data_IF_329222504636
#
_entry.id   IF_329222504636
#
_cell.length_a   1.000
_cell.length_b   1.000
_cell.length_c   1.000
_cell.angle_alpha   90.00
_cell.angle_beta   90.00
_cell.angle_gamma   90.00
#
_symmetry.space_group_name_H-M   'P 1'
#
loop_
_entity.id
_entity.type
_entity.pdbx_description
1 polymer ?
#
# COMPACT_ATOMS: atom_id res chain seq x y z
N UNK A 1 60.47 -4.95 -41.66
CA UNK A 1 59.41 -4.25 -40.77
C UNK A 1 58.81 -3.32 -41.86
N UNK A 2 57.29 -3.00 -41.82
CA UNK A 2 56.32 -3.65 -41.26
C UNK A 2 55.02 -3.72 -41.97
N UNK A 3 54.33 -4.54 -41.69
CA UNK A 3 52.96 -5.02 -42.80
C UNK A 3 51.96 -4.10 -41.93
N UNK A 4 51.60 -2.88 -43.14
CA UNK A 4 49.78 -2.13 -42.53
C UNK A 4 49.26 -2.74 -42.39
N UNK A 5 48.40 -3.60 -41.59
CA UNK A 5 47.37 -3.56 -41.49
C UNK A 5 45.79 -3.27 -41.60
N UNK A 6 44.85 -3.00 -42.24
CA UNK A 6 43.87 -2.63 -42.66
C UNK A 6 42.32 -3.50 -41.44
N UNK A 7 41.95 -2.76 -40.67
CA UNK A 7 41.01 -3.01 -39.83
C UNK A 7 39.98 -2.55 -39.98
N UNK A 8 39.00 -2.55 -41.05
CA UNK A 8 37.64 -1.72 -41.21
C UNK A 8 36.70 -2.43 -40.00
N UNK A 9 36.01 -2.05 -39.71
CA UNK A 9 35.16 -1.90 -38.97
C UNK A 9 34.10 -2.92 -38.62
N UNK A 10 33.45 -3.66 -37.41
CA UNK A 10 32.04 -4.51 -37.54
C UNK A 10 32.27 -3.48 -35.79
N UNK A 11 30.90 -2.23 -36.16
CA UNK A 11 30.27 -2.00 -34.94
C UNK A 11 28.66 -2.18 -35.21
N UNK A 12 28.33 -3.24 -35.36
CA UNK A 12 27.07 -3.75 -35.74
C UNK A 12 26.22 -3.98 -34.61
N UNK A 13 25.06 -2.72 -34.65
CA UNK A 13 23.68 -3.02 -34.37
C UNK A 13 23.39 -3.67 -32.51
N UNK A 14 23.42 -2.39 -31.76
CA UNK A 14 22.79 -2.70 -30.87
C UNK A 14 21.64 -1.68 -30.18
N UNK A 15 20.78 -1.34 -31.76
CA UNK A 15 19.52 -0.89 -31.67
C UNK A 15 18.78 -2.06 -31.00
N UNK A 16 18.80 -2.01 -29.98
CA UNK A 16 17.60 -2.53 -29.02
C UNK A 16 16.40 -1.63 -28.89
N UNK A 17 15.62 -2.12 -29.91
CA UNK A 17 14.23 -0.91 -30.08
C UNK A 17 13.42 -0.89 -28.55
N UNK A 18 13.74 0.36 -27.48
CA UNK A 18 12.50 0.69 -27.01
C UNK A 18 11.16 0.38 -27.16
N UNK A 19 10.50 -0.43 -26.75
CA UNK A 19 9.30 -1.09 -26.61
C UNK A 19 8.28 0.06 -25.82
N UNK A 20 8.27 1.16 -26.68
CA UNK A 20 7.34 2.36 -26.00
C UNK A 20 6.08 1.67 -25.68
N UNK A 21 5.36 2.38 -24.50
CA UNK A 21 4.38 1.22 -24.24
C UNK A 21 3.00 2.08 -24.81
N UNK A 22 1.94 1.15 -25.59
CA UNK A 22 1.27 1.39 -26.59
C UNK A 22 0.40 1.97 -25.97
N UNK A 23 0.14 2.31 -25.18
CA UNK A 23 -0.72 3.57 -24.21
C UNK A 23 -0.06 4.69 -23.66
N UNK A 24 0.04 6.25 -23.92
CA UNK A 24 0.18 6.97 -23.53
C UNK A 24 0.11 6.63 -21.52
N UNK A 25 1.28 6.98 -21.00
CA UNK A 25 1.14 7.10 -19.06
C UNK A 25 -0.14 8.08 -18.99
N UNK A 26 -1.40 7.40 -18.05
CA UNK A 26 -2.10 7.83 -17.60
C UNK A 26 -1.34 9.49 -17.08
N UNK A 27 -1.84 11.19 -17.53
CA UNK A 27 -1.69 12.07 -17.00
C UNK A 27 -1.33 12.02 -15.62
N UNK A 28 -0.59 12.13 -14.65
CA UNK A 28 -0.55 12.65 -13.37
C UNK A 28 -1.48 13.57 -12.74
N UNK A 29 -2.88 12.85 -12.19
CA UNK A 29 -3.63 13.72 -11.72
C UNK A 29 -3.35 14.64 -10.71
N UNK A 30 -3.84 16.05 -10.55
CA UNK A 30 -3.85 17.01 -9.91
C UNK A 30 -4.96 16.18 -8.57
N UNK A 31 -5.52 15.14 -8.56
CA UNK A 31 -5.77 14.58 -7.54
C UNK A 31 -5.35 13.48 -6.78
N UNK A 32 -4.88 13.95 -5.34
CA UNK A 32 -3.77 13.08 -4.35
C UNK A 32 -3.91 12.52 -3.19
N UNK A 33 -3.99 11.27 -2.73
CA UNK A 33 -3.64 11.33 -1.18
C UNK A 33 -2.00 11.05 -0.46
N UNK A 34 -2.10 11.78 0.25
CA UNK A 34 -0.59 11.64 1.00
C UNK A 34 -1.03 11.21 2.56
N UNK A 35 -0.15 9.74 2.90
CA UNK A 35 -0.68 8.92 3.65
C UNK A 35 0.81 9.47 4.56
N UNK A 36 1.22 9.86 5.81
CA UNK A 36 1.96 9.65 6.70
C UNK A 36 1.51 8.81 7.60
N UNK A 37 2.56 7.76 8.02
CA UNK A 37 2.44 6.89 9.09
C UNK A 37 3.78 7.28 10.01
N UNK A 38 3.63 7.06 11.40
CA UNK A 38 4.62 7.21 12.49
C UNK A 38 4.26 6.40 13.27
N UNK A 39 5.93 5.33 13.69
CA UNK A 39 5.76 4.21 13.94
C UNK A 39 6.73 4.79 15.68
N UNK A 40 6.34 3.81 16.30
CA UNK A 40 7.32 3.92 18.08
C UNK A 40 8.72 4.05 17.87
N UNK A 41 9.44 2.97 16.99
CA UNK A 41 10.72 2.75 16.90
C UNK A 41 11.00 3.13 15.06
N UNK A 42 12.34 3.16 14.42
CA UNK A 42 12.92 3.52 13.04
C UNK A 42 11.95 2.12 12.19
N UNK A 43 11.48 2.57 11.28
CA UNK A 43 11.43 1.85 10.30
C UNK A 43 12.11 0.75 9.53
N UNK A 44 11.97 -0.69 9.68
CA UNK A 44 12.68 -1.69 9.36
C UNK A 44 12.48 -2.37 8.08
N UNK A 45 13.48 -1.93 7.24
CA UNK A 45 13.32 -2.69 5.67
C UNK A 45 12.85 -4.24 5.55
N UNK A 46 13.17 -4.63 6.90
CA UNK A 46 12.57 -6.24 6.58
C UNK A 46 11.16 -6.53 6.99
N UNK A 47 10.37 -5.75 7.32
CA UNK A 47 9.29 -5.92 7.51
C UNK A 47 8.40 -5.23 6.43
N UNK A 48 7.07 -5.34 6.05
CA UNK A 48 6.20 -5.15 5.23
C UNK A 48 5.19 -4.35 6.00
N UNK A 49 4.92 -2.71 5.22
CA UNK A 49 4.11 -2.68 5.55
C UNK A 49 3.13 -1.73 4.59
N UNK A 50 1.65 -1.59 4.82
CA UNK A 50 0.46 -1.76 4.04
C UNK A 50 -0.19 -0.65 4.23
N UNK A 51 -0.81 0.23 3.08
CA UNK A 51 -1.84 0.98 2.95
C UNK A 51 -3.13 0.33 2.48
N UNK A 52 -4.13 -0.08 2.90
CA UNK A 52 -4.97 -0.90 2.64
C UNK A 52 -6.12 -0.32 2.47
N UNK A 53 -6.93 -0.18 1.53
CA UNK A 53 -8.22 0.35 1.06
C UNK A 53 -9.47 0.02 0.72
N UNK A 54 -10.53 -0.11 0.72
CA UNK A 54 -11.27 -0.35 0.52
C UNK A 54 -12.46 0.87 0.06
N UNK A 55 -13.27 0.51 -1.39
CA UNK A 55 -13.37 1.29 -2.18
C UNK A 55 -15.03 1.48 -2.21
N UNK A 56 -15.89 0.59 -1.55
CA UNK A 56 -16.83 0.26 -2.40
C UNK A 56 -18.24 0.86 -1.93
N UNK A 57 -17.88 1.55 -0.82
CA UNK A 57 -18.69 2.53 0.04
C UNK A 57 -19.42 2.01 0.88
N UNK A 58 -19.32 1.12 1.54
CA UNK A 58 -20.11 0.48 2.50
C UNK A 58 -19.39 0.96 3.96
N UNK A 59 -19.70 1.58 4.61
CA UNK A 59 -18.63 2.03 5.80
C UNK A 59 -19.05 1.00 6.74
N UNK A 60 -19.84 -0.01 6.77
CA UNK A 60 -19.88 -1.36 7.96
C UNK A 60 -18.63 -2.14 7.34
N UNK A 61 -18.18 -2.09 6.08
CA UNK A 61 -17.17 -3.03 5.62
C UNK A 61 -15.87 -2.05 5.50
N UNK A 62 -14.21 -2.61 6.06
CA UNK A 62 -13.18 -2.10 5.73
C UNK A 62 -11.98 -3.32 5.72
N UNK A 63 -10.41 -2.41 5.64
CA UNK A 63 -9.63 -3.68 5.57
C UNK A 63 -9.44 -4.29 6.64
N UNK A 64 -9.33 -5.31 6.81
CA UNK A 64 -9.08 -5.79 8.25
C UNK A 64 -7.55 -7.29 8.10
N UNK A 65 -6.88 -6.77 8.75
CA UNK A 65 -5.27 -8.07 9.00
C UNK A 65 -5.80 -9.09 9.32
N UNK A 66 -4.65 -10.27 8.85
CA UNK A 66 -4.85 -11.67 8.84
C UNK A 66 -4.11 -11.78 10.06
N UNK A 67 -4.74 -12.04 10.84
CA UNK A 67 -4.36 -12.41 12.34
C UNK A 67 -4.47 -13.66 12.99
N UNK A 68 -5.46 -14.54 12.13
CA UNK A 68 -5.98 -15.55 12.56
C UNK A 68 -5.92 -16.73 11.27
N UNK A 69 -5.76 -17.78 11.57
CA UNK A 69 -6.10 -18.97 9.57
C UNK A 69 -7.59 -18.25 9.85
N UNK A 70 -7.90 -19.35 7.98
CA UNK A 70 -7.03 -18.66 7.57
C UNK A 70 -6.51 -17.56 7.07
N UNK A 71 -4.85 -17.59 7.07
CA UNK A 71 -3.64 -15.98 7.02
C UNK A 71 -3.98 -15.31 5.49
N UNK A 72 -5.29 -15.64 4.98
CA UNK A 72 -5.71 -15.09 4.12
C UNK A 72 -4.68 -14.54 2.79
N UNK A 73 -4.16 -13.58 2.50
CA UNK A 73 -2.39 -13.40 1.18
C UNK A 73 -1.31 -13.16 2.51
N UNK A 74 -1.18 -13.42 3.62
CA UNK A 74 -0.60 -13.35 4.59
C UNK A 74 -0.04 -12.12 5.60
N UNK A 75 -0.96 -11.32 5.49
CA UNK A 75 -0.82 -9.98 6.11
C UNK A 75 -2.33 -9.15 6.34
N UNK A 76 -3.03 -9.57 5.40
CA UNK A 76 -4.95 -8.88 5.29
C UNK A 76 -5.82 -10.27 4.88
N UNK A 77 -7.00 -9.83 5.28
CA UNK A 77 -8.35 -10.62 4.73
C UNK A 77 -8.73 -9.81 3.32
N UNK A 78 -9.05 -9.89 2.24
CA UNK A 78 -8.94 -8.87 1.08
C UNK A 78 -10.67 -9.02 1.30
N UNK A 79 -11.49 -10.26 1.39
CA UNK A 79 -12.90 -10.47 1.75
C UNK A 79 -13.56 -11.63 2.15
N UNK A 80 -13.93 -11.21 3.69
CA UNK A 80 -15.07 -11.94 4.24
C UNK A 80 -16.41 -11.25 4.63
N UNK A 81 -17.06 -12.03 4.20
CA UNK A 81 -18.67 -11.06 4.82
C UNK A 81 -18.75 -11.52 5.91
N UNK A 82 -19.01 -11.93 7.04
CA UNK A 82 -19.14 -12.03 8.18
C UNK A 82 -18.08 -11.45 9.09
N UNK A 83 -16.79 -11.27 8.39
CA UNK A 83 -15.81 -10.14 9.61
C UNK A 83 -16.22 -8.87 9.07
N UNK A 84 -17.07 -8.57 7.81
CA UNK A 84 -16.88 -7.25 6.99
C UNK A 84 -16.03 -6.34 6.67
N UNK A 85 -14.84 -7.97 6.16
CA UNK A 85 -13.69 -7.63 6.03
C UNK A 85 -13.35 -7.12 4.19
N UNK A 86 -12.99 -6.20 3.82
CA UNK A 86 -13.30 -6.08 2.29
C UNK A 86 -11.56 -5.24 2.04
N UNK A 87 -10.82 -5.64 1.11
CA UNK A 87 -9.59 -4.64 0.55
C UNK A 87 -9.80 -4.67 -1.19
N UNK A 88 -9.77 -3.81 -1.60
CA UNK A 88 -9.61 -3.34 -2.93
C UNK A 88 -8.71 -3.40 -3.96
N UNK A 89 -7.74 -2.57 -2.74
CA UNK A 89 -6.55 -1.93 -3.42
C UNK A 89 -5.36 -1.73 -2.11
N UNK A 90 -4.21 -1.76 -2.32
CA UNK A 90 -3.64 -1.61 -1.08
C UNK A 90 -1.70 -1.13 -1.77
N UNK A 91 -1.30 -0.40 -1.07
CA UNK A 91 0.06 -0.33 -1.16
C UNK A 91 0.78 -1.22 -0.17
N UNK A 92 1.93 -2.16 -0.90
CA UNK A 92 2.72 -2.19 -0.42
C UNK A 92 4.05 -1.90 -0.19
N UNK A 93 4.61 -0.62 1.25
CA UNK A 93 6.14 -0.47 1.16
C UNK A 93 7.20 -1.65 2.19
N UNK A 94 7.99 -2.08 1.23
CA UNK A 94 8.84 -3.46 1.68
C UNK A 94 10.07 -3.10 0.97
N UNK A 95 11.47 -2.81 1.72
CA UNK A 95 12.94 -2.43 1.48
C UNK A 95 13.06 -1.50 1.11
N UNK A 96 12.19 -0.26 1.72
CA UNK A 96 12.04 0.83 1.16
C UNK A 96 12.00 1.07 -0.27
N UNK A 97 11.09 0.26 -1.05
CA UNK A 97 10.42 0.57 -2.14
C UNK A 97 8.71 0.53 -1.44
N UNK A 98 8.16 1.16 -2.66
CA UNK A 98 6.61 1.10 -2.64
C UNK A 98 5.99 0.81 -3.94
N UNK A 99 4.45 -0.26 -4.19
CA UNK A 99 4.07 -1.14 -5.16
C UNK A 99 2.72 -0.57 -5.03
N UNK A 100 1.98 -0.06 -5.46
CA UNK A 100 0.30 -0.13 -5.21
C UNK A 100 -0.09 -1.64 -6.40
N UNK A 101 -1.45 -1.92 -5.43
CA UNK A 101 -1.85 -3.30 -6.00
C UNK A 101 -3.10 -3.21 -5.86
N UNK A 102 -3.91 -3.91 -6.93
CA UNK A 102 -5.92 -3.92 -6.83
C UNK A 102 -5.51 -5.50 -6.80
N UNK A 103 -6.57 -6.20 -5.81
CA UNK A 103 -7.20 -7.29 -6.04
C UNK A 103 -7.65 -7.61 -6.82
N UNK A 104 -7.48 -8.86 -7.56
CA UNK A 104 -8.38 -9.32 -8.70
C UNK A 104 -9.45 -10.52 -8.69
N UNK A 105 -8.84 -11.32 -7.33
CA UNK A 105 -9.45 -12.33 -7.51
C UNK A 105 -9.99 -12.46 -5.63
N UNK A 106 -11.66 -12.02 -5.35
CA UNK A 106 -11.53 -11.89 -3.50
C UNK A 106 -11.56 -13.39 -2.92
N UNK A 107 -11.19 -14.18 -4.02
CA UNK A 107 -11.27 -15.23 -3.02
C UNK A 107 -9.80 -16.07 -3.26
N UNK A 108 -9.80 -16.86 -1.82
CA UNK A 108 -8.43 -18.09 -1.69
C UNK A 108 -8.54 -19.21 -3.51
N UNK A 109 -7.55 -18.89 -3.52
CA UNK A 109 -5.96 -17.84 -3.57
C UNK A 109 -6.05 -16.58 -4.36
N UNK A 110 -5.68 -15.38 -3.21
CA UNK A 110 -6.31 -14.51 -3.63
C UNK A 110 -5.58 -13.72 -4.76
N UNK A 111 -5.48 -12.93 -6.10
CA UNK A 111 -4.82 -12.17 -7.15
C UNK A 111 -4.82 -10.67 -7.02
N UNK A 112 -3.46 -10.26 -7.13
CA UNK A 112 -3.16 -9.41 -7.12
C UNK A 112 -2.15 -8.50 -8.48
N UNK A 113 -2.97 -7.30 -9.10
CA UNK A 113 -2.43 -6.75 -10.29
C UNK A 113 -1.79 -5.53 -9.74
N UNK A 114 -0.39 -5.30 -9.83
CA UNK A 114 0.52 -4.12 -9.50
C UNK A 114 -0.37 -2.97 -10.78
N UNK A 115 -0.57 -1.61 -10.23
CA UNK A 115 -0.91 -0.45 -10.59
C UNK A 115 0.49 0.25 -11.11
N UNK A 116 1.94 -0.30 -10.43
CA UNK A 116 2.86 0.98 -10.53
C UNK A 116 3.43 1.67 -9.14
N UNK A 117 4.54 2.36 -8.82
CA UNK A 117 4.39 2.66 -8.22
C UNK A 117 3.70 3.88 -7.19
N UNK A 118 3.78 4.43 -6.05
CA UNK A 118 2.99 5.82 -6.04
C UNK A 118 3.61 6.98 -6.49
N UNK A 119 3.14 7.99 -6.51
CA UNK A 119 3.64 8.87 -6.96
C UNK A 119 5.41 9.53 -6.22
N UNK A 120 5.39 9.15 -5.02
CA UNK A 120 6.29 9.45 -4.02
C UNK A 120 6.64 8.28 -3.11
N UNK A 121 7.66 8.17 -2.76
CA UNK A 121 8.01 7.27 -1.26
C UNK A 121 8.70 8.13 -0.56
N UNK A 122 8.90 8.66 0.52
CA UNK A 122 9.69 9.60 1.77
C UNK A 122 9.66 8.96 2.88
N UNK A 123 10.93 8.64 3.74
CA UNK A 123 11.16 8.47 4.79
C UNK A 123 11.27 9.96 5.77
N UNK A 124 10.22 10.85 5.84
CA UNK A 124 10.61 12.12 6.74
C UNK A 124 11.31 11.97 7.73
N UNK A 125 11.62 10.72 8.67
CA UNK A 125 11.92 9.97 9.82
C UNK A 125 12.53 8.97 9.99
N UNK A 126 13.50 8.69 10.45
CA UNK A 126 13.83 7.52 11.11
C UNK A 126 12.51 6.14 11.10
N UNK A 127 11.33 6.80 11.93
CA UNK A 127 10.20 6.12 11.94
C UNK A 127 9.48 6.50 11.26
N UNK A 128 9.18 7.43 10.27
CA UNK A 128 8.17 7.30 9.53
C UNK A 128 8.39 7.27 7.97
N UNK A 129 6.52 6.45 7.73
CA UNK A 129 6.77 6.70 6.38
C UNK A 129 5.70 7.65 5.48
N UNK A 130 6.30 7.78 4.54
CA UNK A 130 5.38 8.97 3.85
C UNK A 130 5.08 7.93 1.94
N UNK A 131 4.10 8.13 1.82
CA UNK A 131 3.90 7.71 0.65
C UNK A 131 2.54 8.96 -0.32
N UNK A 132 2.75 9.29 -1.69
CA UNK A 132 1.80 9.92 -2.18
C UNK A 132 1.20 8.99 -3.58
N UNK A 133 0.04 9.24 -3.65
CA UNK A 133 -1.07 8.27 -4.43
C UNK A 133 -1.78 9.35 -5.26
N UNK A 134 -1.56 8.77 -6.41
CA UNK A 134 -2.47 9.43 -7.43
C UNK A 134 -3.77 8.93 -7.52
N UNK A 135 -5.21 9.62 -7.13
CA UNK A 135 -6.12 9.13 -7.17
C UNK A 135 -6.50 8.36 -8.25
N UNK A 136 -6.53 8.60 -9.21
CA UNK A 136 -6.37 8.39 -10.85
C UNK A 136 -5.88 6.75 -11.41
N UNK A 137 -4.78 6.94 -10.72
CA UNK A 137 -3.82 5.26 -10.39
C UNK A 137 -4.82 4.33 -9.91
N UNK A 138 -5.60 4.55 -8.76
CA UNK A 138 -6.30 4.13 -7.97
C UNK A 138 -7.23 4.02 -8.41
N UNK A 139 -8.31 5.27 -9.36
CA UNK A 139 -9.53 4.88 -9.47
C UNK A 139 -9.24 5.26 -11.38
N UNK A 140 -8.68 4.39 -12.19
CA UNK A 140 -8.56 5.15 -13.45
C UNK A 140 -10.12 5.44 -14.05
N UNK A 141 -9.66 6.48 -15.09
CA UNK A 141 -11.38 7.04 -15.97
C UNK A 141 -11.59 5.50 -16.68
N UNK A 142 -13.12 5.48 -17.05
CA UNK A 142 -14.13 6.29 -17.04
C UNK A 142 -14.42 6.56 -15.40
N UNK A 143 -14.39 5.64 -14.44
CA UNK A 143 -14.78 5.44 -13.30
C UNK A 143 -14.67 6.98 -12.52
N UNK A 144 -15.94 7.50 -11.77
CA UNK A 144 -15.80 8.69 -10.92
C UNK A 144 -15.34 8.13 -9.78
N UNK A 145 -14.49 9.34 -9.28
CA UNK A 145 -13.47 9.06 -7.54
C UNK A 145 -14.54 8.85 -7.03
N UNK A 146 -15.05 7.22 -5.88
CA UNK A 146 -15.75 7.07 -4.96
C UNK A 146 -15.21 8.14 -3.87
N UNK A 147 -16.52 8.72 -3.14
CA UNK A 147 -17.01 9.64 -1.99
C UNK A 147 -16.30 9.85 -0.93
N UNK A 148 -15.83 8.21 -1.05
CA UNK A 148 -15.33 7.85 0.71
C UNK A 148 -14.34 6.63 0.23
N UNK A 149 -13.70 6.63 0.96
CA UNK A 149 -12.64 5.16 1.34
C UNK A 149 -12.55 4.44 2.46
N UNK A 150 -12.33 3.18 3.02
CA UNK A 150 -12.19 2.84 4.48
C UNK A 150 -10.33 2.65 4.33
N UNK A 151 -9.87 3.46 5.75
CA UNK A 151 -8.57 2.53 5.65
C UNK A 151 -8.02 1.67 6.63
N UNK A 152 -7.08 1.05 6.32
CA UNK A 152 -6.13 0.30 7.68
C UNK A 152 -4.96 0.53 7.12
N UNK A 153 -4.09 0.45 8.24
CA UNK A 153 -2.61 0.45 7.54
C UNK A 153 -1.82 -0.27 8.90
N UNK A 154 -1.81 -1.50 7.96
CA UNK A 154 -1.56 -2.96 8.51
C UNK A 154 0.23 -3.39 8.21
N UNK A 155 0.85 -3.15 9.50
CA UNK A 155 2.47 -3.87 9.39
C UNK A 155 2.58 -5.15 10.10
N UNK A 156 3.27 -5.62 9.30
CA UNK A 156 3.73 -7.29 9.70
C UNK A 156 5.28 -7.30 9.61
N UNK A 157 5.79 -8.10 10.41
CA UNK A 157 6.84 -9.00 10.40
C UNK A 157 7.30 -9.59 9.04
N UNK A 158 6.07 -10.62 9.05
CA UNK A 158 6.06 -11.33 7.97
C UNK A 158 5.00 -12.13 7.37
N UNK A 159 4.86 -12.38 6.19
CA UNK A 159 3.93 -13.02 5.47
C UNK A 159 3.75 -13.96 5.73
N UNK A 160 2.96 -14.62 6.75
CA UNK A 160 2.38 -16.33 6.99
C UNK A 160 1.47 -16.73 5.57
N UNK A 161 1.81 -17.57 4.63
CA UNK A 161 1.15 -17.77 3.53
C UNK A 161 0.54 -19.37 3.83
N UNK A 162 1.49 -19.77 4.82
CA UNK A 162 0.55 -21.78 4.93
C UNK A 162 -0.41 -21.55 5.85
N UNK A 163 -1.27 -22.11 5.08
CA UNK A 163 -2.77 -22.33 5.83
C UNK A 163 -2.70 -23.13 7.03
N UNK A 164 -1.62 -24.05 7.36
CA UNK A 164 -1.92 -25.18 8.25
C UNK A 164 -1.08 -24.72 9.17
N UNK A 165 0.02 -23.39 9.21
CA UNK A 165 0.66 -22.87 10.34
C UNK A 165 -0.43 -22.09 11.31
N UNK A 166 -0.49 -22.79 12.41
CA UNK A 166 -1.37 -22.56 13.78
C UNK A 166 -0.84 -21.74 14.92
N UNK A 167 0.59 -21.04 14.61
CA UNK A 167 1.41 -20.39 15.61
C UNK A 167 0.29 -18.98 15.75
N UNK A 168 0.14 -18.25 16.96
CA UNK A 168 -0.45 -17.02 16.64
C UNK A 168 0.63 -16.10 16.39
N UNK A 169 0.06 -15.07 15.61
CA UNK A 169 0.67 -13.77 14.86
C UNK A 169 0.94 -12.83 16.27
N UNK A 170 2.45 -12.94 15.82
CA UNK A 170 2.98 -11.77 17.29
C UNK A 170 3.55 -10.41 16.47
N UNK A 171 4.21 -10.74 15.46
CA UNK A 171 4.64 -9.45 14.81
C UNK A 171 3.81 -8.84 13.74
N UNK A 172 2.45 -8.26 14.36
CA UNK A 172 2.04 -7.16 13.81
C UNK A 172 1.43 -6.09 14.22
N UNK A 173 0.90 -5.06 13.54
CA UNK A 173 0.24 -3.71 14.41
C UNK A 173 -0.98 -3.37 12.82
N UNK A 174 -1.99 -3.19 13.62
CA UNK A 174 -2.84 -2.30 12.86
C UNK A 174 -3.74 -1.16 13.85
N UNK A 175 -4.64 -0.54 12.79
CA UNK A 175 -5.47 0.35 13.31
C UNK A 175 -6.59 -0.16 14.47
N UNK A 176 -6.66 0.58 15.83
CA UNK A 176 -7.20 0.02 16.90
C UNK A 176 -6.51 -0.90 17.63
N UNK A 177 -7.13 -1.39 18.77
CA UNK A 177 -6.20 -2.09 20.31
C UNK A 177 -6.23 -3.33 19.95
N UNK A 178 -6.66 -3.84 18.57
CA UNK A 178 -6.81 -5.79 18.04
C UNK A 178 -6.35 -5.13 16.91
N UNK A 179 -6.07 -4.23 16.05
CA UNK A 179 -5.58 -3.87 14.68
C UNK A 179 -7.10 -3.78 13.29
N UNK A 180 -8.43 -4.40 14.31
CA UNK A 180 -9.46 -4.64 13.44
C UNK A 180 -10.84 -3.21 13.61
N UNK A 181 -9.79 -2.25 13.52
CA UNK A 181 -10.34 -1.06 13.18
C UNK A 181 -10.06 -0.55 11.94
N UNK A 182 -10.73 0.39 11.28
CA UNK A 182 -10.80 1.20 10.20
C UNK A 182 -10.61 2.51 10.16
N UNK A 183 -10.55 3.60 9.61
CA UNK A 183 -11.22 5.02 9.30
C UNK A 183 -11.70 5.10 7.78
N UNK A 184 -12.56 6.02 8.17
CA UNK A 184 -13.55 6.55 7.03
C UNK A 184 -13.03 8.09 6.63
N UNK A 185 -12.33 7.85 5.00
CA UNK A 185 -11.90 9.10 4.22
C UNK A 185 -12.84 9.45 3.23
N UNK A 186 -12.99 11.03 3.26
CA UNK A 186 -14.01 11.23 2.32
C UNK A 186 -12.91 11.72 1.95
N UNK A 187 -13.18 11.67 -0.13
CA UNK A 187 -12.45 11.83 -1.03
C UNK A 187 -12.67 13.16 -1.71
N UNK A 188 -13.86 13.45 -1.12
CA UNK A 188 -14.60 14.92 -2.07
C UNK A 188 -14.10 16.26 -2.07
N UNK A 189 -13.09 16.55 -0.96
CA UNK A 189 -12.49 18.12 -0.95
C UNK A 189 -11.12 17.56 -0.29
N UNK A 190 -10.16 18.65 -0.57
CA UNK A 190 -8.96 18.93 -0.04
C UNK A 190 -9.44 19.32 1.66
N UNK A 191 -8.48 17.86 2.39
CA UNK A 191 -9.19 17.94 3.64
C UNK A 191 -7.31 17.68 4.24
N UNK A 192 -7.40 17.40 5.78
CA UNK A 192 -6.46 16.42 6.33
C UNK A 192 -6.98 15.87 7.32
N UNK A 193 -7.24 14.35 7.41
CA UNK A 193 -7.16 13.77 8.57
C UNK A 193 -6.13 13.02 9.28
N UNK A 194 -6.41 13.13 10.88
CA UNK A 194 -5.58 12.76 11.74
C UNK A 194 -5.58 11.85 12.61
N UNK A 195 -4.57 11.06 13.33
CA UNK A 195 -5.26 10.15 14.05
C UNK A 195 -5.89 10.58 15.65
N UNK A 196 -6.22 11.85 15.67
CA UNK A 196 -7.66 11.46 16.98
C UNK A 196 -8.47 11.62 16.28
N UNK A 197 -8.92 12.00 15.00
CA UNK A 197 -10.29 11.65 14.24
C UNK A 197 -10.62 10.29 13.78
N UNK A 198 -9.77 9.06 14.31
CA UNK A 198 -10.31 7.99 14.38
C UNK A 198 -11.04 7.25 15.07
N UNK A 199 -11.68 6.05 15.27
CA UNK A 199 -12.98 5.82 16.53
C UNK A 199 -11.82 5.40 17.91
N UNK A 200 -10.35 4.85 17.56
CA UNK A 200 -9.97 4.96 19.14
C UNK A 200 -8.05 5.80 18.03
N UNK A 201 -7.62 6.40 19.04
CA UNK A 201 -6.53 7.05 18.25
C UNK A 201 -5.64 6.34 18.89
N UNK A 202 -4.67 5.76 17.54
CA UNK A 202 -3.48 5.01 17.79
C UNK A 202 -2.44 6.01 18.96
N UNK A 203 -1.56 4.84 19.62
CA UNK A 203 -0.76 5.01 20.72
C UNK A 203 0.22 3.64 20.70
N UNK A 204 1.18 4.53 21.51
CA UNK A 204 2.77 3.25 22.04
C UNK A 204 1.64 2.32 22.87
N UNK A 205 2.56 0.82 22.16
CA UNK A 205 2.37 -0.53 23.49
C UNK A 205 1.12 -1.34 23.09
N UNK A 206 0.63 -1.29 21.96
CA UNK A 206 -0.39 -2.32 21.75
C UNK A 206 -0.27 -3.42 20.65
N UNK A 207 1.23 -2.87 20.15
CA UNK A 207 2.23 -3.74 19.38
C UNK A 207 3.38 -4.69 19.99
N UNK A 208 3.77 -6.11 20.10
CA UNK A 208 4.71 -6.72 20.56
C UNK A 208 6.39 -5.73 20.20
N UNK A 209 5.96 -5.28 18.84
CA UNK A 209 7.91 -5.11 18.41
C UNK A 209 7.62 -3.04 17.62
N UNK A 210 8.13 -2.22 18.47
CA UNK A 210 8.08 -1.37 18.24
C UNK A 210 8.42 -0.75 17.40
N UNK A 211 8.73 -1.45 16.49
CA UNK A 211 9.30 -0.87 14.99
C UNK A 211 7.52 -1.09 14.23
N UNK A 212 6.69 -2.44 14.48
CA UNK A 212 5.39 -2.18 13.74
C UNK A 212 4.64 -1.17 14.22
N UNK A 213 4.70 -0.85 15.79
CA UNK A 213 4.15 -0.25 16.85
C UNK A 213 3.49 1.48 15.91
N UNK A 214 2.55 1.03 15.08
CA UNK A 214 1.71 2.83 15.26
C UNK A 214 1.10 3.78 16.35
N UNK A 215 2.03 4.62 15.74
CA UNK A 215 1.57 5.47 17.17
C UNK A 215 1.04 7.11 16.56
N UNK A 216 0.80 7.28 15.38
CA UNK A 216 0.81 8.41 14.83
C UNK A 216 0.24 8.26 13.30
N UNK A 217 -0.83 8.94 12.53
CA UNK A 217 -1.59 9.07 11.14
C UNK A 217 -1.78 10.47 10.70
N UNK A 218 -1.96 10.68 9.27
CA UNK A 218 -1.91 11.41 8.76
C UNK A 218 -2.28 11.32 7.25
N UNK A 219 -3.73 11.39 7.08
CA UNK A 219 -4.06 11.36 5.80
C UNK A 219 -4.67 12.69 4.83
N UNK A 220 -3.73 12.88 3.69
CA UNK A 220 -4.28 14.20 3.22
C UNK A 220 -4.93 13.92 2.01
N UNK A 221 -6.26 14.59 1.66
CA UNK A 221 -6.44 14.62 0.48
C UNK A 221 -6.26 16.28 0.02
N UNK A 222 -5.58 15.77 -1.70
CA UNK A 222 -5.66 17.06 -2.31
C UNK A 222 -6.55 17.04 -3.49
N UNK A 223 -7.29 18.08 -3.78
CA UNK A 223 -8.24 17.88 -4.91
C UNK A 223 -7.69 19.18 -5.69
N UNK A 224 -7.22 18.71 -7.50
CA UNK A 224 -7.09 19.64 -8.13
C UNK A 224 -8.30 20.36 -8.95
N UNK A 225 -8.14 21.49 -8.76
CA UNK A 225 -8.88 22.68 -9.41
C UNK A 225 -8.62 22.37 -11.10
#
# INVERSE_FOLDING_TARGET
MARFRWLIGVLAFLVGCAKFPELPPTPISRDRVVVTLTYAAAVRPDFFYYIAIDSDGDPRTGPLPALTRPWGNGWGVPFDATLGSRIDLFVEVFRQSAQVFRIQVFQPPFTTQPLGPPLDLSFPQPNQIRVTLDLRQLFPPPDPLPERVEMNFISVSELKTNPYDNTPRTGFDALGPTGNDFISIPLTSTQTFRNGQGWVAETSGDAQIDALDLTDWEVRIIRGE
#
